data_IF_245350298470
#
_entry.id   IF_245350298470
#
_cell.length_a   1.000
_cell.length_b   1.000
_cell.length_c   1.000
_cell.angle_alpha   90.00
_cell.angle_beta   90.00
_cell.angle_gamma   90.00
#
_symmetry.space_group_name_H-M   'P 1'
#
loop_
_entity.id
_entity.type
_entity.pdbx_description
1 polymer ?
#
# COMPACT_ATOMS: atom_id res chain seq x y z
N UNK A 1 8.80 26.04 -18.87
CA UNK A 1 9.52 26.81 -17.54
C UNK A 1 8.87 26.10 -16.33
N UNK A 2 9.53 25.07 -15.65
CA UNK A 2 9.05 24.74 -14.56
C UNK A 2 8.42 25.02 -13.37
N UNK A 3 6.53 24.78 -13.39
CA UNK A 3 6.08 24.86 -11.84
C UNK A 3 6.88 25.02 -10.82
N UNK A 4 7.57 25.80 -10.07
CA UNK A 4 8.26 25.75 -9.09
C UNK A 4 6.60 26.33 -8.06
N UNK A 5 6.07 26.55 -8.30
CA UNK A 5 5.06 26.78 -7.40
C UNK A 5 4.75 25.46 -6.17
N UNK A 6 4.94 25.90 -4.83
CA UNK A 6 4.97 24.62 -3.76
C UNK A 6 6.22 23.66 -3.71
N UNK A 7 7.17 24.26 -4.39
CA UNK A 7 8.60 23.59 -4.21
C UNK A 7 9.30 24.54 -2.66
N UNK A 8 9.94 23.65 -1.74
CA UNK A 8 10.57 24.42 -0.68
C UNK A 8 12.22 23.38 -1.34
N UNK A 9 13.05 25.12 -1.57
CA UNK A 9 14.69 24.27 -1.41
C UNK A 9 15.09 25.22 -0.50
N UNK A 10 16.32 24.06 0.24
CA UNK A 10 16.86 24.41 0.68
C UNK A 10 18.12 24.11 0.37
N UNK A 11 19.06 25.63 -0.19
CA UNK A 11 20.28 25.63 -1.21
C UNK A 11 21.72 25.09 0.21
N UNK A 12 22.50 24.76 -1.02
CA UNK A 12 23.46 24.69 -0.46
C UNK A 12 24.03 25.87 0.41
N UNK A 13 24.58 24.92 1.54
CA UNK A 13 25.45 25.32 2.55
C UNK A 13 24.23 25.87 3.53
N UNK A 14 23.19 25.86 3.00
CA UNK A 14 22.02 26.31 4.24
C UNK A 14 21.82 25.13 5.31
N UNK A 15 21.67 25.69 6.63
CA UNK A 15 21.60 24.98 7.52
C UNK A 15 19.81 25.23 8.24
N UNK A 16 18.98 23.91 8.26
CA UNK A 16 17.40 24.27 8.89
C UNK A 16 17.53 22.92 9.85
N UNK A 17 17.14 23.42 10.86
CA UNK A 17 16.85 22.88 12.34
C UNK A 17 15.41 22.91 12.68
N UNK A 18 14.73 22.02 12.36
CA UNK A 18 13.29 21.88 13.12
C UNK A 18 12.57 20.84 11.87
N UNK A 19 11.17 20.94 12.09
CA UNK A 19 10.06 20.12 10.86
C UNK A 19 9.91 21.07 9.84
N UNK A 20 9.80 20.29 8.86
CA UNK A 20 9.70 21.22 7.50
C UNK A 20 8.15 20.48 7.20
N UNK A 21 7.23 21.14 6.12
CA UNK A 21 6.20 20.50 5.52
C UNK A 21 5.82 21.12 4.64
N UNK A 22 5.67 20.67 3.41
CA UNK A 22 5.09 21.23 1.94
C UNK A 22 4.23 20.26 1.10
N UNK A 23 3.20 20.72 0.65
CA UNK A 23 1.95 19.88 0.46
C UNK A 23 2.69 19.24 -1.23
N UNK A 24 4.15 19.66 -1.92
CA UNK A 24 4.75 18.63 -3.00
C UNK A 24 6.10 18.53 -2.64
N UNK A 25 6.74 19.11 -2.87
CA UNK A 25 7.95 18.79 -2.80
C UNK A 25 9.15 19.88 -1.96
N UNK A 26 10.04 19.02 -1.65
CA UNK A 26 11.46 19.43 -0.87
C UNK A 26 12.97 19.06 -1.18
N UNK A 27 13.59 19.96 -1.55
CA UNK A 27 14.60 19.78 -2.61
C UNK A 27 15.47 19.85 -1.30
N UNK A 28 16.97 19.32 -1.18
CA UNK A 28 17.75 19.03 0.27
C UNK A 28 19.33 19.31 -0.60
N UNK A 29 19.80 20.50 -0.87
CA UNK A 29 21.28 20.81 -1.31
C UNK A 29 21.88 20.93 0.57
N UNK A 30 21.44 21.67 1.30
CA UNK A 30 21.96 22.07 2.19
C UNK A 30 21.94 20.73 3.55
N UNK A 31 22.04 20.82 4.96
CA UNK A 31 21.55 20.41 5.71
C UNK A 31 20.41 20.53 6.15
N UNK A 32 19.46 19.35 6.70
CA UNK A 32 18.72 19.61 7.31
C UNK A 32 18.38 18.35 8.37
N UNK A 33 18.10 18.68 9.84
CA UNK A 33 17.70 17.87 11.41
C UNK A 33 16.34 18.17 11.68
N UNK A 34 15.70 17.21 11.51
CA UNK A 34 14.61 17.08 12.12
C UNK A 34 13.15 16.48 11.04
N UNK A 35 12.30 16.81 11.33
CA UNK A 35 10.90 15.93 10.36
C UNK A 35 10.86 17.14 9.30
N UNK A 36 10.60 15.73 8.22
CA UNK A 36 10.25 16.49 6.56
C UNK A 36 8.93 15.59 6.10
N UNK A 37 8.12 16.63 6.16
CA UNK A 37 6.90 15.65 5.37
C UNK A 37 6.59 16.15 3.82
N UNK A 38 6.76 15.63 3.08
CA UNK A 38 5.98 16.30 1.74
C UNK A 38 5.54 15.47 0.78
N UNK A 39 4.62 15.77 -0.76
CA UNK A 39 4.41 14.12 -1.39
C UNK A 39 5.88 13.64 -2.00
N UNK A 40 7.23 14.81 -2.17
CA UNK A 40 8.30 14.23 -2.83
C UNK A 40 9.45 15.02 -1.95
N UNK A 41 9.93 14.39 -1.64
CA UNK A 41 11.59 14.38 -1.23
C UNK A 41 13.11 14.18 -1.64
N UNK A 42 13.66 15.71 -2.12
CA UNK A 42 14.63 15.05 -3.14
C UNK A 42 16.05 15.44 -1.91
N UNK A 43 16.92 14.84 -2.03
CA UNK A 43 18.18 14.85 -1.31
C UNK A 43 19.09 15.09 -2.75
N UNK A 44 20.05 16.02 -2.65
CA UNK A 44 20.74 16.44 -3.92
C UNK A 44 21.69 15.57 -3.53
N UNK A 45 23.03 15.77 -4.22
CA UNK A 45 24.09 15.32 -3.90
C UNK A 45 25.03 16.42 -3.28
N UNK A 46 25.94 16.05 -1.94
CA UNK A 46 25.99 16.69 -1.19
C UNK A 46 24.57 17.52 0.12
N UNK A 47 24.02 17.13 -0.05
CA UNK A 47 22.60 17.34 0.60
C UNK A 47 22.56 16.11 1.58
N UNK A 48 21.98 16.85 2.99
CA UNK A 48 22.44 15.69 4.28
C UNK A 48 21.39 15.75 4.90
N UNK A 49 19.91 14.94 5.35
CA UNK A 49 18.76 14.89 5.79
C UNK A 49 18.81 13.58 6.83
N UNK A 50 18.76 14.15 8.35
CA UNK A 50 18.92 13.56 9.33
C UNK A 50 17.52 13.87 10.15
N UNK A 51 16.39 12.52 10.48
CA UNK A 51 15.10 12.56 10.79
C UNK A 51 14.39 12.20 10.56
N UNK A 52 13.32 12.33 10.54
CA UNK A 52 11.98 11.44 10.54
C UNK A 52 11.42 12.07 8.83
N UNK A 53 11.47 10.99 8.06
CA UNK A 53 11.02 11.43 6.77
C UNK A 53 9.31 10.75 6.67
N UNK A 54 8.61 11.63 6.12
CA UNK A 54 7.22 11.13 6.13
C UNK A 54 6.90 11.45 4.06
N UNK A 55 7.01 10.62 2.83
CA UNK A 55 6.50 11.05 1.72
C UNK A 55 5.72 10.17 0.79
N UNK A 56 5.23 10.35 -0.04
CA UNK A 56 4.65 9.83 -1.09
C UNK A 56 5.99 8.83 -2.05
N UNK A 57 7.20 10.18 -2.62
CA UNK A 57 7.85 9.40 -3.07
C UNK A 57 9.26 10.10 -2.70
N UNK A 58 10.70 8.98 -2.72
CA UNK A 58 11.79 9.84 -2.25
C UNK A 58 12.72 9.50 -3.22
N UNK A 59 13.84 10.63 -3.47
CA UNK A 59 15.30 10.19 -4.16
C UNK A 59 16.52 10.48 -3.27
N UNK A 60 17.30 10.05 -3.24
CA UNK A 60 18.37 10.07 -2.29
C UNK A 60 19.58 10.16 -3.19
N UNK A 61 20.48 11.56 -3.35
CA UNK A 61 21.37 11.39 -4.21
C UNK A 61 22.85 11.71 -3.19
N UNK A 62 22.40 12.50 -2.00
CA UNK A 62 22.90 12.86 -0.53
C UNK A 62 22.92 11.63 0.08
N UNK A 63 23.03 12.27 1.18
CA UNK A 63 23.02 11.76 2.08
C UNK A 63 21.39 11.40 3.20
N UNK A 64 20.84 10.54 3.83
CA UNK A 64 19.64 10.22 4.82
C UNK A 64 19.69 9.09 5.68
N UNK A 65 19.36 9.91 6.84
CA UNK A 65 19.84 8.96 7.78
C UNK A 65 18.50 9.56 9.08
N UNK A 66 18.03 8.54 9.26
CA UNK A 66 16.66 8.55 10.12
C UNK A 66 15.61 7.26 10.60
N UNK A 67 14.11 7.77 10.61
CA UNK A 67 12.84 7.02 10.49
C UNK A 67 12.49 7.28 9.22
N UNK A 68 12.02 7.01 8.06
CA UNK A 68 12.26 7.01 6.89
C UNK A 68 10.96 6.47 6.44
N UNK A 69 9.75 7.10 5.96
CA UNK A 69 8.43 6.14 5.55
C UNK A 69 8.10 6.88 4.23
N UNK A 70 8.58 6.01 3.15
CA UNK A 70 8.25 6.33 1.81
C UNK A 70 7.21 5.48 1.17
N UNK A 71 5.54 6.30 0.65
CA UNK A 71 4.88 5.22 0.52
C UNK A 71 4.68 4.48 -0.79
N UNK A 72 5.33 5.13 -2.09
CA UNK A 72 5.38 4.83 -3.18
C UNK A 72 6.89 4.41 -3.26
N UNK A 73 7.56 5.16 -3.92
CA UNK A 73 8.70 5.16 -4.05
C UNK A 73 9.97 5.79 -3.45
N UNK A 74 10.67 4.87 -2.68
CA UNK A 74 12.11 5.35 -2.73
C UNK A 74 13.85 4.82 -3.11
N UNK A 75 14.03 5.69 -4.25
CA UNK A 75 15.23 5.95 -5.25
C UNK A 75 16.44 5.90 -4.92
N UNK A 76 17.38 5.07 -4.59
CA UNK A 76 18.97 5.45 -4.29
C UNK A 76 20.00 5.32 -5.33
N UNK A 77 20.11 6.76 -5.92
CA UNK A 77 21.25 7.13 -6.97
C UNK A 77 22.36 6.71 -6.73
N UNK A 78 23.31 6.24 -7.38
CA UNK A 78 24.76 5.92 -7.64
C UNK A 78 25.48 7.05 -6.41
N UNK A 79 24.85 8.06 -6.12
CA UNK A 79 25.80 8.86 -5.02
C UNK A 79 25.08 8.69 -3.61
N UNK A 80 24.05 8.53 -3.63
CA UNK A 80 23.03 8.04 -2.68
C UNK A 80 23.12 7.45 -1.38
N UNK A 81 23.56 7.70 -0.01
CA UNK A 81 23.54 6.53 1.01
C UNK A 81 22.39 7.21 2.01
N UNK A 82 21.84 6.06 2.45
CA UNK A 82 20.34 5.60 3.22
C UNK A 82 20.67 4.58 4.41
N UNK A 83 20.04 5.31 5.45
CA UNK A 83 20.87 4.72 6.79
C UNK A 83 19.46 4.77 7.94
N UNK A 84 19.42 3.82 8.42
CA UNK A 84 18.59 3.69 9.55
C UNK A 84 17.46 2.87 9.73
N UNK A 85 16.04 3.30 9.54
CA UNK A 85 14.83 2.88 9.83
C UNK A 85 14.15 2.91 8.47
N UNK A 86 13.82 2.05 7.51
CA UNK A 86 13.23 2.39 6.03
C UNK A 86 12.19 2.04 6.21
N UNK A 87 10.88 2.20 5.84
CA UNK A 87 9.40 1.74 5.55
C UNK A 87 9.19 2.42 4.10
N UNK A 88 8.87 1.47 2.87
CA UNK A 88 9.04 1.61 2.00
C UNK A 88 8.14 1.30 0.93
N UNK A 89 7.25 1.54 -0.11
CA UNK A 89 6.40 0.72 -0.88
C UNK A 89 7.10 0.11 -2.22
N UNK A 90 8.02 0.48 -2.76
CA UNK A 90 8.91 0.20 -3.70
C UNK A 90 10.29 0.68 -3.40
N UNK A 91 11.24 -0.08 -3.76
CA UNK A 91 12.71 0.49 -3.49
C UNK A 91 13.30 0.17 -4.76
N UNK A 92 14.26 1.28 -5.27
CA UNK A 92 15.23 1.20 -6.68
C UNK A 92 16.37 1.44 -5.83
N UNK A 93 17.42 0.90 -6.46
CA UNK A 93 18.58 1.65 -5.59
C UNK A 93 20.13 1.26 -7.40
N UNK A 94 20.07 2.35 -7.95
CA UNK A 94 21.40 2.29 -8.56
C UNK A 94 22.69 1.72 -8.39
N UNK A 95 23.71 1.13 -9.02
CA UNK A 95 25.40 0.99 -8.54
C UNK A 95 25.65 1.74 -8.37
N UNK A 96 26.18 1.76 -7.19
CA UNK A 96 27.24 2.99 -6.68
C UNK A 96 26.33 3.58 -5.22
N UNK A 97 25.30 3.13 -4.96
CA UNK A 97 24.13 3.29 -4.12
C UNK A 97 24.64 2.64 -2.96
N UNK A 98 24.38 3.31 -1.57
CA UNK A 98 24.18 2.64 -0.34
C UNK A 98 23.28 2.73 0.60
N UNK A 99 23.12 1.52 0.89
CA UNK A 99 21.81 1.53 1.64
C UNK A 99 22.04 0.27 2.88
N UNK A 100 22.38 0.82 4.22
CA UNK A 100 23.16 0.49 5.30
C UNK A 100 21.61 0.41 6.52
N UNK A 101 20.58 0.03 6.13
CA UNK A 101 19.51 0.40 7.26
C UNK A 101 18.44 -0.92 7.48
N UNK A 102 17.38 -0.84 8.29
CA UNK A 102 16.38 -2.24 8.35
C UNK A 102 15.40 -1.36 7.86
N UNK A 103 14.92 -2.15 6.37
CA UNK A 103 13.97 -2.17 5.75
C UNK A 103 12.72 -2.41 6.23
N UNK A 104 11.81 -2.39 5.33
CA UNK A 104 9.83 -3.09 5.71
C UNK A 104 9.30 -2.56 4.60
N UNK A 105 9.15 -3.47 3.61
CA UNK A 105 7.71 -3.25 2.71
C UNK A 105 6.23 -2.84 3.34
N UNK A 106 6.26 -1.44 3.36
CA UNK A 106 4.47 -1.12 3.21
C UNK A 106 3.48 -2.00 3.11
N UNK A 107 2.28 -3.16 4.06
CA UNK A 107 1.89 -3.86 3.50
C UNK A 107 0.81 -3.34 2.93
N UNK A 108 -0.09 -4.52 2.27
CA UNK A 108 -1.76 -3.86 1.43
C UNK A 108 -2.30 -3.96 2.74
N UNK A 109 -3.65 -3.77 3.02
CA UNK A 109 -4.90 -3.17 4.15
C UNK A 109 -5.93 -3.46 3.25
N UNK A 110 -6.86 -4.00 4.02
CA UNK A 110 -8.02 -3.89 3.84
C UNK A 110 -8.85 -3.48 4.30
N UNK A 111 -9.85 -2.79 3.07
CA UNK A 111 -11.08 -2.19 3.08
C UNK A 111 -12.30 -2.76 2.91
N UNK A 112 -13.75 -1.68 2.74
CA UNK A 112 -14.32 -1.95 2.68
C UNK A 112 -15.74 -2.27 4.24
N UNK A 113 -16.57 -2.44 4.05
CA UNK A 113 -17.75 -2.42 5.00
C UNK A 113 -17.64 -3.86 5.74
N UNK A 114 -17.32 -4.82 5.08
CA UNK A 114 -16.73 -6.29 5.10
C UNK A 114 -18.95 -6.66 5.33
N UNK A 115 -19.43 -6.39 4.82
CA UNK A 115 -20.81 -6.74 4.87
C UNK A 115 -21.59 -7.19 3.69
N UNK A 116 -22.22 -8.15 3.44
CA UNK A 116 -22.77 -8.55 2.29
C UNK A 116 -24.37 -9.11 2.53
N UNK A 117 -25.31 -8.83 1.70
CA UNK A 117 -26.39 -9.39 1.69
C UNK A 117 -26.94 -10.43 0.41
N UNK A 118 -27.29 -12.02 0.73
CA UNK A 118 -27.51 -12.49 -0.18
C UNK A 118 -29.27 -13.26 0.08
N UNK A 119 -30.19 -13.31 -0.88
CA UNK A 119 -31.03 -14.28 -0.82
C UNK A 119 -30.82 -15.58 -0.96
N UNK A 120 -31.43 -16.64 -0.17
CA UNK A 120 -31.43 -18.11 0.39
C UNK A 120 -30.95 -18.73 -0.88
N UNK A 121 -30.17 -19.70 -1.61
CA UNK A 121 -29.67 -20.33 -2.54
C UNK A 121 -28.99 -19.18 -3.58
N UNK A 122 -29.01 -17.78 -3.88
CA UNK A 122 -28.66 -17.05 -4.53
C UNK A 122 -26.98 -17.05 -4.36
N UNK A 123 -26.66 -16.09 -5.53
CA UNK A 123 -25.21 -15.29 -5.51
C UNK A 123 -25.47 -13.95 -5.52
N UNK A 124 -24.60 -13.05 -4.43
CA UNK A 124 -24.74 -11.60 -4.69
C UNK A 124 -23.00 -11.18 -5.08
N UNK A 125 -22.78 -10.48 -5.94
CA UNK A 125 -21.87 -9.58 -6.42
C UNK A 125 -20.65 -9.09 -5.10
N UNK A 126 -19.87 -9.28 -4.72
CA UNK A 126 -19.00 -9.05 -3.94
C UNK A 126 -18.69 -7.13 -4.52
N UNK A 127 -18.24 -6.09 -4.36
CA UNK A 127 -18.15 -4.62 -4.97
C UNK A 127 -16.91 -4.43 -4.24
N UNK A 128 -16.47 -3.22 -4.46
CA UNK A 128 -15.55 -2.18 -3.70
C UNK A 128 -15.97 -1.77 -2.47
N UNK A 129 -17.19 -1.40 -2.49
CA UNK A 129 -17.43 -1.12 -1.21
C UNK A 129 -17.61 -1.93 -0.51
N UNK A 130 -17.96 -3.46 -0.54
CA UNK A 130 -18.31 -4.47 0.49
C UNK A 130 -16.84 -4.49 0.86
N UNK A 131 -15.53 -4.84 -0.14
CA UNK A 131 -13.79 -5.53 0.07
C UNK A 131 -13.52 -4.55 -0.99
N UNK A 132 -12.59 -4.26 -0.60
CA UNK A 132 -11.27 -3.80 -1.53
C UNK A 132 -10.00 -3.94 -0.46
N UNK A 133 -8.68 -3.98 -1.40
CA UNK A 133 -7.58 -3.49 -0.97
C UNK A 133 -6.98 -2.47 -1.24
N UNK A 134 -5.91 -1.77 -0.62
CA UNK A 134 -5.34 -0.59 -0.63
C UNK A 134 -4.09 -1.29 -0.64
N UNK A 135 -3.24 -0.67 -1.22
CA UNK A 135 -1.54 -0.57 -1.39
C UNK A 135 -1.02 0.95 -2.23
N UNK A 136 -0.30 1.08 -1.26
CA UNK A 136 0.00 2.44 -1.97
C UNK A 136 0.92 2.21 -3.80
N UNK A 137 1.59 1.51 -3.58
CA UNK A 137 2.65 0.73 -4.54
C UNK A 137 2.17 0.18 -5.35
N UNK A 138 1.06 -1.13 -5.18
CA UNK A 138 0.93 -1.89 -6.19
C UNK A 138 -0.03 -1.85 -6.70
N UNK A 139 -0.47 -2.50 -8.07
CA UNK A 139 -1.98 -2.26 -9.10
C UNK A 139 -2.53 -3.74 -8.63
N UNK A 140 -3.64 -3.19 -9.25
CA UNK A 140 -4.89 -3.86 -8.50
C UNK A 140 -4.61 -5.29 -9.40
N UNK A 141 -4.32 -5.98 -10.39
CA UNK A 141 -3.69 -6.89 -10.56
C UNK A 141 -2.80 -7.88 -9.73
N UNK A 142 -1.72 -6.93 -8.78
CA UNK A 142 -0.34 -7.16 -8.25
C UNK A 142 -1.06 -7.65 -6.79
N UNK A 143 -2.51 -7.38 -6.30
CA UNK A 143 -2.74 -7.37 -5.20
C UNK A 143 -3.85 -8.77 -5.36
N UNK A 144 -3.98 -10.07 -4.33
CA UNK A 144 -4.22 -11.15 -4.56
C UNK A 144 -5.15 -11.42 -2.66
N UNK A 145 -6.47 -12.06 -2.98
CA UNK A 145 -7.01 -12.19 -1.79
C UNK A 145 -6.74 -13.74 -1.82
N UNK A 146 -6.78 -13.90 -0.42
CA UNK A 146 -6.78 -15.34 -0.20
C UNK A 146 -8.30 -16.04 0.55
N UNK A 147 -9.10 -16.61 0.39
CA UNK A 147 -10.04 -17.03 1.25
C UNK A 147 -9.96 -18.39 1.81
N UNK A 148 -10.49 -17.96 2.98
CA UNK A 148 -10.61 -19.40 3.71
C UNK A 148 -11.84 -19.00 4.80
N UNK A 149 -12.08 -20.53 5.58
CA UNK A 149 -13.46 -20.45 6.67
C UNK A 149 -14.68 -20.32 6.30
N UNK A 150 -14.93 -20.32 4.57
CA UNK A 150 -16.25 -19.84 4.15
C UNK A 150 -17.05 -20.91 4.77
N UNK A 151 -18.21 -20.31 5.29
CA UNK A 151 -19.50 -21.09 5.71
C UNK A 151 -20.63 -20.49 4.74
N UNK A 152 -21.65 -22.24 4.85
CA UNK A 152 -23.18 -21.39 4.43
C UNK A 152 -23.11 -21.07 3.00
N UNK A 153 -21.79 -21.54 2.15
CA UNK A 153 -21.85 -20.75 0.70
C UNK A 153 -20.17 -20.46 0.49
N UNK A 154 -19.36 -20.18 -0.69
CA UNK A 154 -18.34 -20.23 -0.94
C UNK A 154 -18.45 -18.96 -2.07
N UNK A 155 -17.09 -18.31 -2.19
CA UNK A 155 -16.64 -17.69 -3.21
C UNK A 155 -16.07 -17.76 -4.68
N UNK A 156 -17.11 -17.34 -5.53
CA UNK A 156 -16.99 -17.86 -7.09
C UNK A 156 -16.57 -17.06 -7.93
N UNK A 157 -15.61 -17.11 -9.09
CA UNK A 157 -15.92 -16.41 -10.38
C UNK A 157 -16.98 -16.54 -11.47
N UNK A 158 -17.26 -15.17 -11.82
CA UNK A 158 -18.26 -14.90 -13.00
C UNK A 158 -18.16 -16.05 -13.82
N UNK A 159 -16.74 -16.62 -14.06
CA UNK A 159 -16.62 -17.43 -14.91
C UNK A 159 -16.80 -18.91 -14.59
N UNK A 160 -16.95 -19.02 -14.20
CA UNK A 160 -17.00 -20.33 -13.13
C UNK A 160 -17.77 -20.35 -12.04
N UNK A 161 -18.97 -19.94 -12.07
CA UNK A 161 -19.93 -19.48 -11.09
C UNK A 161 -20.48 -20.79 -9.73
N UNK A 162 -20.11 -21.69 -10.15
CA UNK A 162 -20.40 -23.22 -9.35
C UNK A 162 -18.98 -24.31 -8.99
N UNK A 163 -18.23 -23.20 -8.89
CA UNK A 163 -16.61 -23.77 -8.48
C UNK A 163 -15.89 -22.65 -7.72
N UNK A 164 -15.61 -23.10 -6.20
CA UNK A 164 -14.93 -22.43 -4.99
C UNK A 164 -14.08 -21.77 -5.95
N UNK A 165 -13.16 -20.52 -5.67
CA UNK A 165 -12.06 -20.04 -5.21
C UNK A 165 -11.61 -19.66 -3.92
N UNK A 166 -9.82 -20.36 -3.94
CA UNK A 166 -9.78 -19.81 -2.68
C UNK A 166 -8.52 -18.31 -2.83
N UNK A 167 -8.59 -17.87 -3.72
CA UNK A 167 -7.99 -17.24 -4.10
C UNK A 167 -8.56 -15.97 -5.56
N UNK A 168 -8.47 -14.89 -5.78
CA UNK A 168 -8.83 -14.19 -6.94
C UNK A 168 -8.21 -12.38 -6.70
N UNK A 169 -7.90 -11.68 -7.68
CA UNK A 169 -7.36 -10.28 -7.57
C UNK A 169 -7.93 -9.23 -7.42
N UNK A 170 -7.87 -8.16 -6.83
CA UNK A 170 -8.23 -7.00 -6.65
C UNK A 170 -8.95 -6.50 -8.03
N UNK A 171 -7.91 -6.67 -9.06
CA UNK A 171 -8.48 -5.76 -10.57
C UNK A 171 -9.82 -7.19 -11.15
N UNK A 172 -10.09 -8.55 -10.19
CA UNK A 172 -11.27 -9.39 -10.41
C UNK A 172 -12.22 -8.77 -10.09
N UNK A 173 -12.20 -8.30 -8.74
CA UNK A 173 -13.19 -7.54 -7.88
C UNK A 173 -13.54 -6.23 -8.52
N UNK A 174 -12.51 -5.35 -8.71
CA UNK A 174 -12.93 -4.17 -9.64
C UNK A 174 -14.07 -4.35 -10.79
N UNK A 175 -13.34 -5.55 -11.74
CA UNK A 175 -14.40 -5.68 -12.55
C UNK A 175 -15.63 -6.38 -12.55
N UNK A 176 -15.76 -6.40 -11.26
CA UNK A 176 -17.14 -7.34 -10.85
C UNK A 176 -17.29 -8.48 -11.17
N UNK A 177 -16.15 -9.35 -10.94
CA UNK A 177 -16.40 -11.02 -11.53
C UNK A 177 -16.19 -11.61 -10.47
N UNK A 178 -16.08 -11.32 -9.05
CA UNK A 178 -16.47 -11.72 -8.03
C UNK A 178 -17.62 -11.80 -6.98
N UNK A 179 -18.15 -13.25 -6.95
CA UNK A 179 -19.29 -13.07 -6.39
C UNK A 179 -19.23 -14.38 -4.38
N UNK A 180 -20.37 -13.95 -3.81
CA UNK A 180 -20.44 -15.09 -3.16
C UNK A 180 -21.76 -15.87 -3.45
N UNK A 181 -21.69 -17.14 -3.09
CA UNK A 181 -23.35 -17.96 -3.65
C UNK A 181 -23.16 -18.83 -2.34
N UNK A 182 -24.30 -18.41 -2.11
CA UNK A 182 -24.87 -18.60 -0.80
C UNK A 182 -25.38 -20.61 -1.29
N UNK A 183 -25.31 -21.87 -0.58
CA UNK A 183 -25.33 -23.05 -0.56
C UNK A 183 -26.59 -23.74 -0.62
N UNK A 184 -27.74 -22.46 0.07
CA UNK A 184 -28.77 -22.88 -0.11
C UNK A 184 -29.40 -23.78 1.53
N UNK A 185 -28.55 -23.45 2.18
CA UNK A 185 -28.86 -24.06 3.81
C UNK A 185 -30.03 -23.43 4.61
N UNK A 186 -30.08 -23.19 5.33
CA UNK A 186 -31.44 -22.77 6.18
C UNK A 186 -30.48 -21.77 7.83
N UNK A 187 -29.98 -21.21 7.55
CA UNK A 187 -28.76 -20.94 8.60
C UNK A 187 -29.06 -19.57 7.54
N UNK A 188 -29.19 -18.35 9.16
CA UNK A 188 -29.77 -17.21 8.68
C UNK A 188 -28.35 -16.18 8.27
N UNK A 189 -27.10 -16.61 8.35
CA UNK A 189 -25.96 -16.17 7.86
C UNK A 189 -25.01 -16.93 7.48
N UNK A 190 -23.64 -16.11 6.69
CA UNK A 190 -22.95 -17.14 5.73
C UNK A 190 -21.97 -15.88 6.48
N UNK A 191 -20.45 -16.52 6.08
CA UNK A 191 -19.25 -15.74 6.11
C UNK A 191 -18.12 -16.53 5.43
N UNK A 192 -16.63 -15.45 5.38
CA UNK A 192 -15.67 -16.28 4.64
C UNK A 192 -14.74 -15.38 5.09
N UNK A 193 -13.30 -15.61 5.82
CA UNK A 193 -12.20 -14.76 6.13
C UNK A 193 -11.40 -14.55 4.79
N UNK A 194 -11.30 -13.33 5.09
CA UNK A 194 -10.02 -12.97 4.16
C UNK A 194 -8.57 -12.16 4.41
N UNK A 195 -7.49 -12.91 3.49
CA UNK A 195 -6.55 -11.81 3.63
C UNK A 195 -5.60 -11.42 1.85
N UNK A 196 -4.92 -10.03 2.37
CA UNK A 196 -4.58 -9.87 0.85
C UNK A 196 -3.31 -9.92 0.98
N UNK A 197 -2.87 -10.42 -0.22
CA UNK A 197 -0.91 -10.12 -0.80
C UNK A 197 -0.54 -9.51 -1.86
N UNK A 198 0.62 -8.89 -1.42
CA UNK A 198 1.41 -8.02 -2.45
C UNK A 198 2.08 -9.07 -3.60
N UNK A 199 3.02 -8.52 -4.74
CA UNK A 199 3.64 -9.34 -5.38
C UNK A 199 5.44 -9.60 -4.27
N UNK A 200 5.70 -8.77 -3.66
CA UNK A 200 6.79 -8.57 -2.51
C UNK A 200 6.61 -9.63 -1.69
N UNK A 201 5.12 -10.46 -1.00
CA UNK A 201 4.40 -11.04 0.17
C UNK A 201 4.52 -10.73 0.91
N UNK A 202 4.32 -9.12 0.77
CA UNK A 202 3.77 -8.68 2.01
C UNK A 202 2.07 -8.65 2.28
N UNK A 203 1.24 -8.81 3.19
CA UNK A 203 0.17 -8.78 3.60
C UNK A 203 -0.50 -8.40 4.60
N UNK A 204 -1.90 -8.14 4.61
CA UNK A 204 -2.20 -7.24 5.26
C UNK A 204 -2.86 -7.70 6.99
N UNK A 205 -1.87 -8.91 7.13
CA UNK A 205 -2.16 -9.18 8.98
C UNK A 205 -3.04 -10.49 9.12
N UNK A 206 -3.56 -9.90 10.13
CA UNK A 206 -4.53 -10.93 10.62
C UNK A 206 -5.85 -11.11 9.74
N UNK A 207 -6.45 -12.15 9.40
CA UNK A 207 -7.59 -12.35 8.38
C UNK A 207 -8.83 -11.42 8.87
N UNK A 208 -9.50 -10.74 8.33
CA UNK A 208 -10.58 -10.79 8.40
C UNK A 208 -11.90 -10.85 8.06
N UNK A 209 -13.05 -11.33 8.57
CA UNK A 209 -14.63 -12.07 8.40
C UNK A 209 -15.11 -10.66 7.25
N UNK A 210 -15.58 -11.44 6.34
CA UNK A 210 -16.59 -10.86 5.50
C UNK A 210 -18.01 -11.47 5.75
N UNK A 211 -18.81 -10.82 6.51
CA UNK A 211 -20.55 -11.56 7.29
C UNK A 211 -21.01 -11.39 5.87
N UNK A 212 -22.15 -12.13 5.67
CA UNK A 212 -23.26 -12.65 4.99
C UNK A 212 -24.90 -13.01 5.50
N UNK A 213 -25.23 -11.59 5.96
CA UNK A 213 -26.48 -11.69 5.91
C UNK A 213 -27.33 -12.40 5.03
N UNK A 214 -28.53 -13.46 5.35
CA UNK A 214 -29.13 -14.30 4.52
C UNK A 214 -30.50 -14.19 4.68
N UNK A 215 -30.91 -13.27 3.42
CA UNK A 215 -32.77 -13.51 2.87
C UNK A 215 -33.23 -14.91 2.35
N UNK A 216 -34.45 -14.42 3.19
CA UNK A 216 -35.41 -15.91 3.13
C UNK A 216 -36.01 -15.10 1.62
#
# INVERSE_FOLDING_TARGET
MSDTRGVLIIGEGAVLKGDVKSGRRVEIWGYVEGGVTASEVVVQEGGKLFGQVNSESAEIRGTLQGDVRVQQLISIKSTGVASGHIKYGRLSMEEGGELSAHVRNIPPSIGGDLDLTVSKGRSVRITLADLNALDPDDKPEDLTFEISNAANGYVALATSPKLPVSTFSQADLASGRVYFAHDGSNAPTAQFDVKVSDLSGANSGALKTVNVAVRN
#
